data_IF_930471893761
#
_entry.id   IF_930471893761
#
_cell.length_a   1.000
_cell.length_b   1.000
_cell.length_c   1.000
_cell.angle_alpha   90.00
_cell.angle_beta   90.00
_cell.angle_gamma   90.00
#
_symmetry.space_group_name_H-M   'P 1'
#
loop_
_entity.id
_entity.type
_entity.pdbx_description
1 polymer ?
#
# COMPACT_ATOMS: atom_id res chain seq x y z
N UNK A 1 14.75 -12.65 -7.54
CA UNK A 1 15.06 -11.26 -6.88
C UNK A 1 16.55 -11.26 -7.53
N UNK A 2 17.51 -12.01 -7.48
CA UNK A 2 19.07 -12.31 -8.05
C UNK A 2 19.10 -12.10 -9.59
N UNK A 3 18.13 -12.98 -9.99
CA UNK A 3 17.65 -12.92 -11.73
C UNK A 3 17.00 -10.95 -12.70
N UNK A 4 16.48 -10.93 -11.75
CA UNK A 4 16.41 -9.02 -12.42
C UNK A 4 17.55 -8.01 -11.96
N UNK A 5 18.26 -8.29 -10.48
CA UNK A 5 19.16 -7.64 -10.63
C UNK A 5 20.56 -8.11 -11.45
N UNK A 6 20.70 -9.34 -11.47
CA UNK A 6 21.29 -9.79 -12.92
C UNK A 6 20.99 -9.31 -13.93
N UNK A 7 20.58 -9.13 -14.44
CA UNK A 7 19.82 -8.64 -15.67
C UNK A 7 20.13 -7.47 -15.96
N UNK A 8 19.15 -6.42 -14.76
CA UNK A 8 20.02 -4.68 -14.55
C UNK A 8 20.89 -4.44 -14.70
N UNK A 9 22.42 -5.45 -14.75
CA UNK A 9 23.63 -4.85 -14.56
C UNK A 9 24.17 -5.01 -15.32
N UNK A 10 23.59 -6.56 -16.32
CA UNK A 10 24.46 -6.53 -17.82
C UNK A 10 23.00 -5.91 -18.83
N UNK A 11 22.38 -5.53 -17.95
CA UNK A 11 21.65 -4.26 -19.54
C UNK A 11 22.87 -3.18 -20.47
N UNK A 12 22.92 -3.14 -21.36
CA UNK A 12 23.29 -2.05 -22.01
C UNK A 12 23.02 -1.04 -21.80
N UNK A 13 23.57 0.12 -21.01
CA UNK A 13 23.00 1.34 -20.90
C UNK A 13 23.58 2.70 -21.35
N UNK A 14 24.53 2.72 -22.35
CA UNK A 14 25.82 3.56 -23.10
C UNK A 14 24.88 3.36 -24.32
N UNK A 15 23.39 2.63 -24.72
CA UNK A 15 22.49 2.53 -25.30
C UNK A 15 21.43 3.79 -25.24
N UNK A 16 21.27 3.81 -24.47
CA UNK A 16 19.56 4.55 -23.64
C UNK A 16 20.04 5.51 -23.77
N UNK A 17 21.80 6.17 -22.59
CA UNK A 17 21.46 7.12 -22.33
C UNK A 17 23.12 8.22 -22.39
N UNK A 18 22.37 9.43 -22.82
CA UNK A 18 23.67 10.26 -23.18
C UNK A 18 23.70 11.80 -22.43
N UNK A 19 24.76 11.72 -22.28
CA UNK A 19 25.16 12.78 -21.00
C UNK A 19 25.09 14.12 -21.48
N UNK A 20 24.60 14.51 -22.80
CA UNK A 20 24.53 15.58 -23.61
C UNK A 20 23.58 16.19 -23.33
N UNK A 21 22.05 15.36 -22.48
CA UNK A 21 20.97 16.16 -22.57
C UNK A 21 19.77 15.86 -23.96
N UNK A 22 20.95 16.00 -24.66
CA UNK A 22 20.01 16.00 -25.99
C UNK A 22 18.68 14.54 -26.33
N UNK A 23 17.26 14.96 -26.25
CA UNK A 23 16.58 13.96 -26.18
C UNK A 23 16.02 13.18 -25.20
N UNK A 24 16.33 13.66 -23.59
CA UNK A 24 15.59 13.10 -22.61
C UNK A 24 14.38 12.48 -22.29
N UNK A 25 13.65 13.15 -23.11
CA UNK A 25 12.14 12.23 -23.10
C UNK A 25 12.24 11.21 -24.42
N UNK A 26 13.38 10.89 -25.02
CA UNK A 26 13.15 9.26 -26.25
C UNK A 26 14.08 8.32 -25.30
N UNK A 27 14.99 9.14 -24.21
CA UNK A 27 16.05 8.60 -23.76
C UNK A 27 15.09 7.59 -22.27
N UNK A 28 14.43 8.22 -21.71
CA UNK A 28 13.52 7.70 -20.95
C UNK A 28 12.41 6.71 -21.56
N UNK A 29 11.77 6.99 -22.76
CA UNK A 29 11.03 6.49 -23.09
C UNK A 29 11.78 5.21 -23.42
N UNK A 30 13.05 4.49 -24.31
CA UNK A 30 13.80 3.36 -24.37
C UNK A 30 14.40 3.08 -22.96
N UNK A 31 14.51 3.82 -22.16
CA UNK A 31 14.76 3.11 -20.83
C UNK A 31 13.41 2.40 -19.52
N UNK A 32 12.25 3.15 -19.92
CA UNK A 32 10.99 2.45 -19.19
C UNK A 32 10.73 1.63 -20.09
N UNK A 33 10.58 1.80 -21.91
CA UNK A 33 10.53 0.40 -22.10
C UNK A 33 11.17 -0.97 -22.57
N UNK A 34 12.61 -0.67 -21.61
CA UNK A 34 13.63 -1.67 -21.92
C UNK A 34 13.39 -2.22 -20.24
N UNK A 35 13.47 -1.38 -19.41
CA UNK A 35 13.15 -1.51 -18.13
C UNK A 35 11.95 -2.66 -17.64
N UNK A 36 10.21 -1.84 -18.44
CA UNK A 36 9.54 -2.85 -18.66
C UNK A 36 9.66 -4.05 -18.77
N UNK A 37 10.45 -4.68 -20.11
CA UNK A 37 10.40 -5.87 -20.30
C UNK A 37 10.93 -6.55 -19.37
N UNK A 38 12.51 -6.45 -18.96
CA UNK A 38 13.40 -6.93 -18.14
C UNK A 38 12.10 -7.37 -16.80
N UNK A 39 11.76 -6.24 -16.57
CA UNK A 39 10.48 -6.48 -15.51
C UNK A 39 9.12 -7.82 -15.57
N UNK A 40 8.82 -7.64 -16.68
CA UNK A 40 7.27 -8.41 -16.92
C UNK A 40 8.24 -9.92 -17.26
N UNK A 41 9.54 -10.09 -18.09
CA UNK A 41 10.09 -11.65 -18.14
C UNK A 41 10.78 -11.76 -16.62
N UNK A 42 11.15 -11.46 -15.57
CA UNK A 42 11.24 -11.42 -14.36
C UNK A 42 10.14 -11.71 -13.41
N UNK A 43 9.35 -11.19 -13.01
CA UNK A 43 7.99 -11.23 -12.55
C UNK A 43 6.48 -11.37 -13.69
N UNK A 44 6.44 -12.61 -14.26
CA UNK A 44 5.20 -13.04 -15.00
C UNK A 44 4.05 -12.91 -13.94
N UNK A 45 3.07 -11.63 -15.12
CA UNK A 45 2.03 -11.57 -13.86
C UNK A 45 0.93 -12.74 -13.79
N UNK A 46 1.18 -13.94 -14.44
CA UNK A 46 0.28 -15.24 -14.01
C UNK A 46 0.73 -15.96 -12.43
N UNK A 47 2.30 -15.53 -11.87
CA UNK A 47 2.86 -16.05 -10.43
C UNK A 47 1.94 -14.95 -9.12
N UNK A 48 1.20 -13.67 -9.63
CA UNK A 48 0.62 -12.67 -9.16
C UNK A 48 -0.62 -12.92 -9.36
N UNK A 49 -1.48 -13.91 -9.87
CA UNK A 49 -2.63 -13.70 -10.09
C UNK A 49 -3.42 -14.89 -9.29
N UNK A 50 -2.41 -16.26 -9.54
CA UNK A 50 -2.16 -17.66 -8.57
C UNK A 50 -2.21 -17.34 -7.46
N UNK A 51 -2.39 -16.09 -6.56
CA UNK A 51 -2.10 -15.79 -5.01
C UNK A 51 -2.92 -14.56 -4.60
N UNK A 52 -4.19 -14.51 -5.48
CA UNK A 52 -5.15 -14.12 -4.98
C UNK A 52 -6.39 -15.21 -5.06
N UNK A 53 -5.87 -16.27 -4.60
CA UNK A 53 -6.99 -17.17 -3.82
C UNK A 53 -7.42 -16.11 -2.53
N UNK A 54 -8.72 -15.44 -3.42
CA UNK A 54 -9.33 -14.55 -2.01
C UNK A 54 -9.72 -15.68 -1.54
N UNK A 55 -8.93 -16.18 -0.16
CA UNK A 55 -9.36 -16.46 1.37
C UNK A 55 -10.15 -15.19 1.85
N UNK A 56 -11.21 -15.15 1.77
CA UNK A 56 -11.94 -14.62 2.17
C UNK A 56 -11.89 -14.41 3.16
N UNK A 57 -11.29 -14.06 4.43
CA UNK A 57 -10.69 -13.54 5.75
C UNK A 57 -11.45 -13.20 6.66
N UNK A 58 -12.65 -12.08 6.24
CA UNK A 58 -13.77 -11.75 6.54
C UNK A 58 -15.16 -12.16 5.66
N UNK A 59 -15.83 -12.67 6.05
CA UNK A 59 -17.53 -13.23 5.92
C UNK A 59 -17.72 -11.51 4.99
N UNK A 60 -17.57 -10.49 5.42
CA UNK A 60 -18.05 -9.15 4.92
C UNK A 60 -17.06 -8.45 3.88
N UNK A 61 -16.13 -9.02 3.23
CA UNK A 61 -15.31 -8.88 2.46
C UNK A 61 -15.62 -7.18 1.73
N UNK A 62 -16.83 -7.04 1.46
CA UNK A 62 -16.74 -5.27 0.73
C UNK A 62 -17.31 -4.55 1.70
N UNK A 63 -17.68 -4.60 2.96
CA UNK A 63 -17.70 -3.98 4.24
C UNK A 63 -16.89 -3.55 4.71
N UNK A 64 -15.74 -4.24 4.77
CA UNK A 64 -14.63 -3.91 5.18
C UNK A 64 -13.65 -3.34 4.19
N UNK A 65 -13.75 -3.83 2.98
CA UNK A 65 -12.97 -2.72 1.66
C UNK A 65 -13.43 -1.65 1.57
N UNK A 66 -15.05 -1.11 1.92
CA UNK A 66 -15.91 -0.04 1.73
C UNK A 66 -15.00 1.00 2.65
N UNK A 67 -14.69 0.31 4.08
CA UNK A 67 -14.57 1.25 5.60
C UNK A 67 -12.56 1.47 5.46
N UNK A 68 -12.16 0.50 4.80
CA UNK A 68 -10.59 0.61 4.71
C UNK A 68 -10.70 2.04 3.39
N UNK A 69 -11.14 1.54 2.29
CA UNK A 69 -10.76 2.98 1.40
C UNK A 69 -11.50 4.27 2.03
N UNK A 70 -12.26 4.53 2.76
CA UNK A 70 -12.17 5.84 3.93
C UNK A 70 -11.58 5.73 4.20
N UNK A 71 -11.08 5.10 5.08
CA UNK A 71 -10.22 4.92 6.22
C UNK A 71 -8.50 5.75 5.12
N UNK A 72 -8.07 5.15 4.16
CA UNK A 72 -6.79 5.71 3.48
C UNK A 72 -7.77 7.40 3.30
N UNK A 73 -8.60 7.79 2.93
CA UNK A 73 -8.91 8.68 2.29
C UNK A 73 -8.61 9.30 3.51
N UNK A 74 -9.25 9.38 4.60
CA UNK A 74 -9.03 10.31 6.28
C UNK A 74 -7.76 10.34 6.33
N UNK A 75 -6.69 9.80 5.94
CA UNK A 75 -5.50 9.04 6.18
C UNK A 75 -4.46 10.56 5.71
N UNK A 76 -4.81 10.02 3.98
CA UNK A 76 -4.47 11.69 3.52
C UNK A 76 -4.93 12.87 4.10
N UNK A 77 -6.13 12.83 4.15
CA UNK A 77 -6.96 14.21 4.67
C UNK A 77 -6.29 14.76 5.72
N UNK A 78 -6.50 13.76 7.05
CA UNK A 78 -5.61 13.97 8.40
C UNK A 78 -4.30 14.52 7.76
N UNK A 79 -3.35 13.88 7.27
CA UNK A 79 -2.03 14.96 6.82
C UNK A 79 -1.98 16.05 6.24
N UNK A 80 -3.05 16.53 5.82
CA UNK A 80 -3.49 17.73 5.13
C UNK A 80 -3.96 18.80 6.04
N UNK A 81 -4.68 18.77 7.19
CA UNK A 81 -5.68 19.05 7.81
C UNK A 81 -5.84 18.41 9.40
N UNK A 82 -5.12 19.25 10.04
CA UNK A 82 -5.71 17.98 11.29
C UNK A 82 -6.95 17.80 12.13
N UNK A 83 -8.21 18.97 11.59
CA UNK A 83 -9.26 18.82 11.71
C UNK A 83 -9.82 17.09 11.62
N UNK A 84 -9.58 16.68 10.55
CA UNK A 84 -10.07 15.03 10.35
C UNK A 84 -9.34 14.38 11.22
N UNK A 85 -8.22 14.34 11.87
CA UNK A 85 -7.79 13.80 12.49
C UNK A 85 -9.05 13.09 14.24
N UNK A 86 -9.94 13.97 14.42
CA UNK A 86 -11.18 12.93 14.85
C UNK A 86 -11.86 11.92 14.57
N UNK A 87 -12.04 11.83 12.77
CA UNK A 87 -12.82 11.62 11.83
C UNK A 87 -11.87 10.25 11.57
N UNK A 88 -10.75 10.49 11.64
CA UNK A 88 -10.00 9.32 11.31
C UNK A 88 -9.83 8.04 12.14
N UNK A 89 -9.60 8.92 14.01
CA UNK A 89 -9.45 7.98 14.54
C UNK A 89 -10.71 7.49 15.25
N UNK A 90 -12.01 7.89 14.74
CA UNK A 90 -13.54 7.59 14.95
C UNK A 90 -13.35 6.17 14.28
N UNK A 91 -12.96 6.22 12.66
CA UNK A 91 -13.65 5.41 11.68
C UNK A 91 -12.70 4.46 11.42
N UNK A 92 -11.19 4.45 12.08
CA UNK A 92 -10.21 3.42 12.47
C UNK A 92 -11.07 2.22 13.39
N UNK A 93 -11.65 2.93 14.79
CA UNK A 93 -12.55 2.29 15.71
C UNK A 93 -13.72 1.81 15.07
N UNK A 94 -14.04 2.12 14.26
CA UNK A 94 -15.62 1.20 13.02
C UNK A 94 -14.80 0.35 12.76
N UNK A 95 -13.70 0.36 12.02
CA UNK A 95 -13.23 -0.83 11.33
C UNK A 95 -12.26 -1.81 12.18
N UNK A 96 -12.03 -1.55 13.37
CA UNK A 96 -11.01 -2.31 14.98
C UNK A 96 -12.71 -3.16 14.95
N UNK A 97 -14.04 -2.52 15.25
CA UNK A 97 -15.07 -3.22 15.62
C UNK A 97 -15.58 -4.34 15.05
N UNK A 98 -15.44 -4.10 13.94
CA UNK A 98 -15.56 -4.98 12.32
C UNK A 98 -14.81 -5.75 12.23
N UNK A 99 -13.91 -5.72 12.61
CA UNK A 99 -12.78 -6.97 12.47
C UNK A 99 -12.52 -7.88 14.20
N UNK A 100 -13.17 -7.09 14.90
CA UNK A 100 -13.01 -7.89 16.02
C UNK A 100 -14.47 -9.02 16.39
N UNK A 101 -15.41 -8.67 15.48
CA UNK A 101 -16.61 -9.38 15.37
C UNK A 101 -16.41 -10.94 14.53
N UNK A 102 -15.07 -10.70 13.77
CA UNK A 102 -14.61 -11.44 12.87
C UNK A 102 -13.51 -12.14 13.18
N UNK A 103 -12.86 -11.69 13.91
CA UNK A 103 -11.31 -12.62 14.72
C UNK A 103 -11.14 -12.11 15.97
N UNK A 104 -11.38 -13.35 16.89
CA UNK A 104 -10.89 -13.25 18.44
C UNK A 104 -9.61 -12.42 18.64
N UNK A 105 -8.47 -13.05 17.54
CA UNK A 105 -7.04 -12.28 17.89
C UNK A 105 -7.17 -11.04 18.04
N UNK A 106 -8.04 -9.78 17.50
CA UNK A 106 -7.64 -8.73 16.58
C UNK A 106 -8.27 -8.15 18.63
N UNK A 107 -8.85 -8.50 19.37
CA UNK A 107 -9.60 -8.02 20.53
C UNK A 107 -8.25 -7.07 21.03
N UNK A 108 -7.22 -7.67 21.26
CA UNK A 108 -5.95 -6.89 21.87
C UNK A 108 -5.21 -6.03 21.34
N UNK A 109 -5.09 -5.69 20.52
CA UNK A 109 -5.31 -4.54 19.36
C UNK A 109 -6.30 -3.09 20.10
N UNK A 110 -7.51 -3.58 19.97
CA UNK A 110 -8.54 -2.58 20.47
C UNK A 110 -8.43 -2.39 21.52
N UNK A 111 -8.17 -3.36 22.84
CA UNK A 111 -7.55 -3.17 24.32
C UNK A 111 -6.65 -2.20 24.52
N UNK A 112 -5.71 -2.16 23.69
CA UNK A 112 -4.47 -1.02 23.50
C UNK A 112 -4.96 0.42 22.85
N UNK A 113 -5.78 0.58 22.02
CA UNK A 113 -6.21 1.59 21.55
C UNK A 113 -7.44 2.55 21.99
N UNK A 114 -8.45 1.70 22.64
CA UNK A 114 -9.26 2.31 23.98
C UNK A 114 -8.40 2.58 25.38
N UNK A 115 -7.28 2.00 25.99
CA UNK A 115 -6.46 2.38 26.71
C UNK A 115 -5.39 4.21 26.62
N UNK A 116 -5.07 4.04 25.33
CA UNK A 116 -4.67 5.44 24.63
C UNK A 116 -5.46 6.56 24.35
N UNK A 117 -6.85 6.13 24.25
CA UNK A 117 -7.77 7.15 23.97
C UNK A 117 -8.57 8.10 25.73
N UNK A 118 -8.38 6.95 26.73
CA UNK A 118 -8.34 7.45 27.86
C UNK A 118 -7.57 8.14 28.44
N UNK A 119 -6.01 8.45 27.99
CA UNK A 119 -5.24 9.02 28.55
C UNK A 119 -5.01 10.04 27.99
N UNK A 120 -5.57 10.55 26.64
CA UNK A 120 -5.71 11.77 25.88
C UNK A 120 -6.83 12.32 25.94
N UNK A 121 -8.01 11.66 26.95
CA UNK A 121 -9.15 12.84 27.73
C UNK A 121 -9.46 13.00 29.13
N UNK A 122 -7.88 12.89 29.94
CA UNK A 122 -7.59 13.41 31.39
C UNK A 122 -7.47 14.78 31.03
N UNK A 123 -7.73 15.69 31.22
CA UNK A 123 -7.47 16.97 32.18
C UNK A 123 -6.67 16.67 32.74
N UNK A 124 -5.03 17.75 32.50
CA UNK A 124 -4.24 17.84 33.21
C UNK A 124 -4.40 18.41 34.94
#
# INVERSE_FOLDING_TARGET
MKKFEHKLRHQVWHDVYSADGVNVNEQWLIFMCSFKTMFEECFPKELITKKYQNNALYKNVDEVMYVKRRLDLLLIMKNVNSDYSVMYVKRRLDLLLIMKNVNSDYSDMYKKTKKERFISQMPI
#
